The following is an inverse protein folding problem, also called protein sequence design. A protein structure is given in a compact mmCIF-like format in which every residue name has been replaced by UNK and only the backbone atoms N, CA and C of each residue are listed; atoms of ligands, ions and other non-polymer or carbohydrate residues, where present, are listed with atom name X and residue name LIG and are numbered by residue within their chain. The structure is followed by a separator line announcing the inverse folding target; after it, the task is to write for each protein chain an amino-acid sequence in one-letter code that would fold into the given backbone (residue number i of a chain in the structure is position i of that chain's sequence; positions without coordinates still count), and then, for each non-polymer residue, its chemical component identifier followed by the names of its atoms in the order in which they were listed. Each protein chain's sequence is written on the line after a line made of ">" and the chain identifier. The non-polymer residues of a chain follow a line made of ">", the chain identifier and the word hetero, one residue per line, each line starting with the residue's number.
data_IF_610804419613
#
_entry.id   IF_610804419613
#
_cell.length_a   1.000
_cell.length_b   1.000
_cell.length_c   1.000
_cell.angle_alpha   90.00
_cell.angle_beta   90.00
_cell.angle_gamma   90.00
#
_symmetry.space_group_name_H-M   'P 1'
#
loop_
_entity.id
_entity.type
_entity.pdbx_description
1 polymer ?
#
# COMPACT_ATOMS: atom_id res chain seq x y z
N UNK A 1 -1.12 1.00 24.77
CA UNK A 1 -0.70 2.35 23.18
C UNK A 1 -1.21 1.26 22.16
N UNK A 2 -2.12 2.11 21.89
CA UNK A 2 -2.94 2.04 20.56
C UNK A 2 -2.34 1.95 19.26
N UNK A 3 -2.13 0.70 18.57
CA UNK A 3 -0.85 0.64 17.32
C UNK A 3 -1.83 1.62 16.07
N UNK A 4 -3.04 1.54 16.38
CA UNK A 4 -3.57 2.58 15.03
C UNK A 4 -3.85 4.09 15.69
N UNK A 5 -3.74 4.62 16.49
CA UNK A 5 -3.59 6.18 17.15
C UNK A 5 -3.06 6.50 16.15
N UNK A 6 -1.83 6.43 15.48
CA UNK A 6 -1.10 7.34 14.51
C UNK A 6 -2.10 8.18 13.58
N UNK A 7 -2.07 9.41 13.36
CA UNK A 7 -2.89 10.18 12.22
C UNK A 7 -2.29 9.78 10.86
N UNK A 8 -0.77 9.21 10.92
CA UNK A 8 -0.66 9.26 9.33
C UNK A 8 -0.99 7.70 8.79
N UNK A 9 -2.66 7.66 8.19
CA UNK A 9 -2.55 6.13 7.92
C UNK A 9 -3.09 6.14 6.15
N UNK A 10 -2.59 4.92 5.79
CA UNK A 10 -3.07 4.50 4.07
C UNK A 10 -4.67 4.17 4.60
N UNK A 11 -5.73 4.28 3.91
CA UNK A 11 -7.07 4.33 3.62
C UNK A 11 -7.30 4.00 2.63
N UNK A 12 -7.95 2.49 2.05
CA UNK A 12 -8.39 2.46 0.68
C UNK A 12 -8.85 1.05 0.48
N UNK A 13 -9.35 0.57 -0.95
CA UNK A 13 -9.44 -0.52 -0.55
C UNK A 13 -8.63 -1.28 -1.77
N UNK A 14 -8.48 -2.30 -0.69
CA UNK A 14 -6.90 -3.31 -1.31
C UNK A 14 -6.81 -4.30 -1.92
N UNK A 15 -6.92 -5.31 -2.59
CA UNK A 15 -6.06 -6.30 -2.77
C UNK A 15 -5.04 -7.05 -1.44
N UNK A 16 -5.71 -8.04 -0.62
CA UNK A 16 -5.45 -8.40 0.48
C UNK A 16 -5.71 -9.87 0.76
N UNK A 17 -4.77 -10.24 0.99
CA UNK A 17 -4.37 -11.87 2.01
C UNK A 17 -4.01 -12.03 3.24
N UNK A 18 -4.46 -12.31 4.37
CA UNK A 18 -4.43 -12.83 5.89
C UNK A 18 -4.18 -14.50 5.59
N UNK A 19 -3.37 -15.12 5.54
CA UNK A 19 -2.79 -16.33 6.04
C UNK A 19 -2.17 -16.44 7.42
N UNK A 20 -3.09 -17.61 8.12
CA UNK A 20 -2.55 -17.83 9.72
C UNK A 20 -0.99 -18.47 9.62
N UNK A 21 -0.30 -18.62 10.20
CA UNK A 21 1.39 -18.98 10.44
C UNK A 21 1.13 -20.08 11.73
N UNK A 22 1.48 -21.02 11.26
CA UNK A 22 2.47 -21.70 12.81
C UNK A 22 2.90 -21.22 13.70
N UNK A 23 3.89 -20.30 13.38
CA UNK A 23 4.74 -19.29 14.13
C UNK A 23 5.11 -18.29 13.12
N UNK A 24 5.68 -17.47 13.67
CA UNK A 24 6.36 -16.40 13.02
C UNK A 24 7.75 -16.59 12.32
N UNK A 25 8.11 -16.13 11.65
CA UNK A 25 9.32 -16.84 10.82
C UNK A 25 10.51 -16.36 11.24
N UNK A 26 11.73 -16.93 11.27
CA UNK A 26 12.65 -16.85 11.81
C UNK A 26 13.19 -15.49 11.19
N UNK A 27 14.14 -15.02 12.13
CA UNK A 27 14.79 -13.46 11.80
C UNK A 27 15.59 -13.59 10.51
N UNK A 28 16.16 -14.46 9.92
CA UNK A 28 16.80 -14.87 8.68
C UNK A 28 15.19 -14.77 7.48
N UNK A 29 14.52 -15.67 7.55
CA UNK A 29 12.99 -15.37 6.60
C UNK A 29 12.63 -13.87 6.36
N UNK A 30 12.32 -13.33 7.58
CA UNK A 30 11.76 -11.75 8.25
C UNK A 30 13.04 -11.12 7.05
N UNK A 31 14.40 -10.65 7.42
CA UNK A 31 14.92 -10.10 6.74
C UNK A 31 15.08 -10.30 5.14
N UNK A 32 15.24 -11.82 4.39
CA UNK A 32 14.63 -11.65 3.06
C UNK A 32 13.39 -11.14 2.64
N UNK A 33 12.41 -11.64 3.54
CA UNK A 33 10.98 -10.96 3.18
C UNK A 33 11.20 -9.51 3.06
N UNK A 34 11.89 -8.59 3.84
CA UNK A 34 11.85 -7.53 4.04
C UNK A 34 12.61 -6.50 2.90
N UNK A 35 13.77 -7.04 2.61
CA UNK A 35 14.84 -6.87 1.69
C UNK A 35 14.12 -6.78 0.56
N UNK A 36 13.44 -8.37 0.18
CA UNK A 36 12.56 -8.15 -0.90
C UNK A 36 10.99 -7.10 -1.08
N UNK A 37 10.84 -6.54 0.20
CA UNK A 37 9.73 -5.58 0.70
C UNK A 37 10.41 -4.49 0.09
N UNK A 38 11.56 -4.11 0.27
CA UNK A 38 12.05 -2.19 0.77
C UNK A 38 12.86 -2.34 -0.96
N UNK A 39 13.01 -3.28 -1.63
CA UNK A 39 13.31 -3.41 -2.84
C UNK A 39 12.12 -2.94 -3.85
N UNK A 40 11.03 -3.55 -3.90
CA UNK A 40 9.84 -3.45 -4.15
C UNK A 40 8.94 -2.16 -3.95
N UNK A 41 9.25 -1.42 -2.95
CA UNK A 41 8.53 -0.19 -2.01
C UNK A 41 9.81 1.13 -2.85
N UNK A 42 10.64 0.70 -3.15
CA UNK A 42 11.70 1.59 -3.81
C UNK A 42 11.48 2.06 -4.97
N UNK A 43 11.47 0.61 -6.22
CA UNK A 43 10.90 0.82 -7.52
C UNK A 43 9.50 1.27 -7.13
N UNK A 44 8.54 1.05 -6.90
CA UNK A 44 7.11 2.07 -6.41
C UNK A 44 7.01 3.37 -6.45
N UNK A 45 8.20 3.61 -5.81
CA UNK A 45 8.13 5.40 -5.26
C UNK A 45 8.57 5.65 -6.43
N UNK A 46 9.53 5.18 -7.03
CA UNK A 46 10.17 6.38 -8.59
C UNK A 46 9.28 6.20 -9.53
N UNK A 47 8.40 5.47 -9.85
CA UNK A 47 7.18 5.12 -10.86
C UNK A 47 6.34 6.37 -10.92
N UNK A 48 5.87 7.28 -9.45
CA UNK A 48 5.04 7.41 -9.15
C UNK A 48 5.26 9.00 -9.17
N UNK A 49 6.86 9.56 -8.56
CA UNK A 49 7.04 11.14 -9.16
C UNK A 49 7.14 11.78 -10.72
N UNK A 50 6.25 12.76 -10.75
CA UNK A 50 5.99 13.33 -12.22
C UNK A 50 7.05 13.85 -12.56
N UNK A 51 8.43 13.99 -13.61
CA UNK A 51 9.13 14.47 -13.97
C UNK A 51 8.38 15.61 -14.67
N UNK A 52 8.35 17.23 -14.01
CA UNK A 52 8.06 18.38 -14.77
C UNK A 52 9.16 18.55 -16.05
N UNK A 53 7.92 18.97 -16.72
CA UNK A 53 8.05 19.10 -18.67
C UNK A 53 9.42 20.75 -18.92
N UNK A 54 8.89 21.44 -18.26
CA UNK A 54 9.59 22.76 -18.39
C UNK A 54 11.00 23.11 -18.65
N UNK A 55 11.57 22.14 -17.70
CA UNK A 55 12.81 22.00 -17.36
C UNK A 55 13.93 21.65 -19.06
N UNK A 56 13.43 20.33 -19.20
CA UNK A 56 13.32 19.43 -20.43
C UNK A 56 14.37 19.99 -21.53
N UNK A 57 15.63 19.57 -21.90
CA UNK A 57 16.00 19.53 -23.26
C UNK A 57 15.77 18.82 -24.21
N UNK A 58 15.96 18.32 -25.47
CA UNK A 58 15.63 17.67 -26.88
C UNK A 58 16.48 16.24 -25.86
N UNK A 59 17.40 15.79 -24.99
CA UNK A 59 17.41 14.64 -24.77
C UNK A 59 16.72 14.67 -23.15
N UNK A 60 16.38 15.17 -22.46
CA UNK A 60 15.37 15.19 -21.73
C UNK A 60 13.75 14.62 -22.21
N UNK A 61 13.52 15.44 -23.49
CA UNK A 61 12.04 15.16 -24.10
C UNK A 61 12.49 13.55 -24.49
N UNK A 62 13.31 13.40 -25.45
CA UNK A 62 13.13 11.55 -25.44
C UNK A 62 13.41 10.63 -24.78
N UNK A 63 14.28 11.15 -23.49
CA UNK A 63 14.27 10.31 -21.83
C UNK A 63 12.71 9.59 -21.79
N UNK A 64 11.82 11.19 -21.35
CA UNK A 64 10.67 11.08 -21.13
C UNK A 64 9.55 10.42 -21.81
N UNK A 65 10.00 10.64 -23.56
CA UNK A 65 8.95 9.81 -24.67
C UNK A 65 9.61 8.27 -24.00
N UNK A 66 10.68 7.57 -24.11
CA UNK A 66 10.79 6.45 -23.98
C UNK A 66 10.49 5.96 -22.43
N UNK A 67 10.73 7.13 -21.08
CA UNK A 67 9.89 6.09 -19.55
C UNK A 67 8.33 6.23 -20.23
N UNK A 68 7.22 7.02 -20.95
CA UNK A 68 6.14 6.88 -21.45
C UNK A 68 6.08 5.59 -21.69
N UNK A 69 6.77 5.42 -22.92
CA UNK A 69 6.74 3.90 -23.55
C UNK A 69 6.98 2.30 -22.97
N UNK A 70 8.16 2.75 -21.53
CA UNK A 70 7.97 1.90 -20.35
C UNK A 70 6.90 1.61 -19.40
N UNK A 71 6.47 3.40 -19.19
CA UNK A 71 4.94 2.98 -18.27
C UNK A 71 3.91 2.30 -19.36
N UNK A 72 3.75 2.55 -19.76
CA UNK A 72 2.69 1.81 -21.00
C UNK A 72 2.65 0.44 -21.15
N UNK A 73 4.01 -0.36 -21.22
CA UNK A 73 4.54 -1.38 -21.43
C UNK A 73 4.31 -2.26 -19.95
N UNK A 74 4.89 -1.83 -18.81
CA UNK A 74 4.34 -2.06 -17.51
C UNK A 74 3.18 -2.18 -17.33
N UNK A 75 2.21 -1.23 -17.93
CA UNK A 75 0.75 -1.25 -17.49
C UNK A 75 -0.09 -2.51 -18.29
N UNK A 76 0.83 -2.73 -19.58
CA UNK A 76 0.28 -3.67 -20.52
C UNK A 76 0.31 -5.04 -19.68
N UNK A 77 1.69 -5.28 -19.22
CA UNK A 77 1.88 -6.34 -18.29
C UNK A 77 1.41 -6.45 -17.25
N UNK A 78 1.21 -5.78 -16.60
CA UNK A 78 0.41 -5.28 -15.67
C UNK A 78 -1.20 -6.05 -15.76
N UNK A 79 -1.49 -5.47 -16.72
CA UNK A 79 -2.90 -6.59 -17.09
C UNK A 79 -3.25 -7.20 -17.43
N UNK A 80 -2.11 -7.79 -18.02
CA UNK A 80 -1.78 -9.61 -18.55
C UNK A 80 -0.95 -10.10 -16.81
N UNK A 81 -0.82 -9.99 -16.32
CA UNK A 81 -0.45 -10.62 -14.95
C UNK A 81 -1.91 -10.68 -14.15
N UNK A 82 -2.55 -9.49 -14.09
CA UNK A 82 -3.63 -9.29 -13.22
C UNK A 82 -4.75 -10.26 -13.61
N UNK A 83 -4.33 -10.67 -14.85
CA UNK A 83 -5.31 -11.99 -15.83
C UNK A 83 -4.66 -13.01 -15.27
N UNK A 84 -3.46 -13.30 -15.33
CA UNK A 84 -3.20 -14.81 -15.16
C UNK A 84 -3.19 -15.06 -13.67
N UNK A 85 -3.23 -14.33 -12.40
CA UNK A 85 -2.71 -14.10 -10.84
C UNK A 85 -3.78 -14.19 -10.74
N UNK A 86 -4.17 -14.86 -9.64
CA UNK A 86 -5.59 -15.18 -8.97
C UNK A 86 -5.84 -13.68 -7.71
N UNK A 87 -5.50 -13.07 -8.14
CA UNK A 87 -5.50 -11.43 -7.19
C UNK A 87 -6.80 -11.82 -6.06
N UNK A 88 -6.25 -12.03 -4.46
CA UNK A 88 -7.02 -12.16 -3.74
C UNK A 88 -8.18 -11.08 -3.28
N UNK A 89 -9.10 -11.73 -2.50
CA UNK A 89 -10.50 -10.03 -2.49
C UNK A 89 -9.60 -9.10 -2.21
N UNK A 90 -10.34 -8.16 -3.08
CA UNK A 90 -10.45 -6.42 -2.55
C UNK A 90 -11.31 -6.26 -1.15
N UNK A 91 -10.44 -5.76 -0.09
CA UNK A 91 -11.15 -5.45 1.30
C UNK A 91 -10.60 -4.03 1.80
N UNK A 92 -11.69 -3.49 2.59
CA UNK A 92 -11.23 -2.44 3.12
C UNK A 92 -10.52 -2.33 4.07
N UNK A 93 -9.00 -1.69 4.17
CA UNK A 93 -7.91 -1.58 4.37
C UNK A 93 -7.81 -0.10 5.18
N UNK A 94 -7.47 0.11 6.57
CA UNK A 94 -6.48 0.90 7.58
C UNK A 94 -4.91 0.89 7.79
N UNK A 95 -4.35 0.85 7.11
CA UNK A 95 -3.00 0.90 7.91
C UNK A 95 -1.74 1.65 7.78
N UNK A 96 -0.83 1.80 9.14
CA UNK A 96 0.49 2.70 9.16
C UNK A 96 1.71 1.85 9.22
N UNK A 97 2.67 2.30 9.48
CA UNK A 97 3.78 1.73 9.53
C UNK A 97 4.02 0.35 10.47
N UNK A 98 3.66 0.56 11.37
CA UNK A 98 3.27 -0.71 12.64
C UNK A 98 2.29 -1.57 12.88
N UNK A 99 1.08 -1.26 11.67
CA UNK A 99 0.53 -2.71 11.53
C UNK A 99 -0.79 -2.05 10.56
N UNK A 100 -2.09 -2.77 10.69
CA UNK A 100 -3.15 -2.34 9.95
C UNK A 100 -4.27 -2.93 10.51
N UNK A 101 -5.48 -2.63 10.38
CA UNK A 101 -6.99 -3.18 10.55
C UNK A 101 -7.67 -3.32 9.07
N UNK A 102 -8.41 -4.13 9.19
CA UNK A 102 -8.79 -4.50 7.52
C UNK A 102 -10.65 -5.21 7.79
N UNK A 103 -11.44 -4.90 7.48
CA UNK A 103 -12.97 -5.63 7.41
C UNK A 103 -12.38 -7.01 7.23
N UNK A 104 -12.98 -8.35 7.68
CA UNK A 104 -13.21 -9.30 7.28
C UNK A 104 -13.38 -10.37 8.46
N UNK A 105 -14.25 -11.55 7.97
CA UNK A 105 -14.38 -12.67 8.86
C UNK A 105 -14.06 -12.74 10.70
N UNK A 106 -14.02 -12.43 11.52
CA UNK A 106 -13.61 -12.39 12.99
C UNK A 106 -13.75 -13.46 13.42
N UNK A 107 -14.28 -14.40 13.03
CA UNK A 107 -14.29 -15.54 13.07
C UNK A 107 -13.10 -16.87 12.95
N UNK A 108 -12.32 -16.03 12.08
CA UNK A 108 -11.33 -16.85 11.86
C UNK A 108 -10.30 -16.78 12.23
N UNK A 109 -9.81 -15.61 13.55
CA UNK A 109 -8.50 -15.59 14.08
C UNK A 109 -8.64 -15.24 15.71
N UNK A 110 -7.69 -15.65 16.31
CA UNK A 110 -8.00 -15.22 17.69
C UNK A 110 -6.68 -14.42 17.90
N UNK A 111 -6.66 -13.45 19.01
CA UNK A 111 -5.09 -12.55 19.40
C UNK A 111 -3.86 -13.46 19.49
N UNK A 112 -3.03 -13.04 19.29
CA UNK A 112 -2.04 -13.54 19.08
C UNK A 112 -1.52 -14.49 18.50
N UNK A 113 -2.26 -14.67 17.60
CA UNK A 113 -2.03 -15.62 16.14
C UNK A 113 -1.33 -15.13 15.34
N UNK A 114 0.14 -15.73 14.62
CA UNK A 114 1.11 -14.96 14.18
C UNK A 114 0.28 -15.66 12.74
N UNK A 115 0.40 -14.14 11.80
CA UNK A 115 -0.50 -14.20 10.16
C UNK A 115 0.83 -13.71 9.63
N UNK A 116 0.97 -13.93 8.06
CA UNK A 116 1.31 -13.23 6.96
C UNK A 116 0.04 -12.63 6.56
N UNK A 117 0.46 -11.31 5.98
CA UNK A 117 0.11 -10.00 5.19
C UNK A 117 0.69 -9.96 4.11
N UNK A 118 -0.25 -10.36 2.67
CA UNK A 118 0.00 -10.26 1.10
C UNK A 118 -0.70 -9.36 0.60
N UNK A 119 -0.42 -8.02 0.60
CA UNK A 119 -0.95 -6.72 0.18
C UNK A 119 -0.29 -6.24 -1.13
N UNK A 120 -1.44 -5.80 -2.02
CA UNK A 120 -1.00 -5.17 -3.22
C UNK A 120 -1.30 -3.84 -3.01
N UNK A 121 -0.38 -3.29 -3.09
CA UNK A 121 -0.61 -1.84 -2.60
C UNK A 121 -0.65 -0.63 -4.37
N UNK A 122 0.16 -1.05 -5.41
CA UNK A 122 0.82 -1.20 -7.03
C UNK A 122 0.24 -1.51 -7.59
N UNK A 123 -1.19 -1.22 -7.97
CA UNK A 123 -1.87 -1.46 -9.26
C UNK A 123 -1.50 -1.88 -10.78
N UNK A 124 -0.51 -1.27 -11.07
CA UNK A 124 0.71 -1.36 -11.86
C UNK A 124 1.92 -2.39 -11.73
N UNK A 125 1.90 -2.77 -10.67
CA UNK A 125 2.95 -3.58 -10.12
C UNK A 125 2.64 -5.11 -9.61
N UNK A 126 1.57 -5.81 -10.39
CA UNK A 126 1.48 -7.32 -9.36
C UNK A 126 2.30 -7.92 -8.71
N UNK A 127 3.02 -7.14 -7.78
CA UNK A 127 4.19 -7.82 -6.40
C UNK A 127 3.03 -7.57 -5.40
N UNK A 128 3.14 -8.26 -4.55
CA UNK A 128 2.78 -7.97 -3.45
C UNK A 128 3.63 -7.52 -1.88
N UNK A 129 3.45 -6.63 -1.64
CA UNK A 129 4.10 -6.68 0.03
C UNK A 129 3.69 -7.70 0.65
N UNK A 130 5.51 -8.32 1.16
CA UNK A 130 4.83 -9.51 2.45
C UNK A 130 5.17 -9.42 3.67
N UNK A 131 4.11 -8.48 4.81
CA UNK A 131 4.13 -8.41 6.00
C UNK A 131 4.09 -10.00 6.70
N UNK A 132 4.92 -9.40 7.70
CA UNK A 132 4.52 -10.26 9.44
C UNK A 132 3.73 -9.76 9.78
N UNK A 133 2.73 -10.22 11.01
CA UNK A 133 2.51 -9.60 12.13
C UNK A 133 1.59 -10.92 12.90
N UNK A 134 1.30 -10.45 14.30
CA UNK A 134 0.47 -10.92 15.11
C UNK A 134 -0.79 -10.12 15.17
N UNK A 135 -2.44 -11.01 15.48
CA UNK A 135 -3.55 -10.19 15.87
C UNK A 135 -3.59 -9.55 16.87
N UNK A 136 -4.00 -8.65 17.14
CA UNK A 136 -4.17 -7.48 18.43
C UNK A 136 -5.51 -7.61 18.58
N UNK A 137 -6.06 -6.73 19.27
CA UNK A 137 -7.35 -6.17 20.02
C UNK A 137 -7.24 -5.00 19.03
N UNK A 138 -8.53 -5.29 17.99
CA UNK A 138 -8.94 -3.48 17.57
C UNK A 138 -9.72 -2.62 18.21
N UNK A 139 -9.90 -1.94 18.08
CA UNK A 139 -11.09 -1.19 18.52
C UNK A 139 -12.39 -0.81 18.49
N UNK A 140 -12.51 -1.69 17.12
CA UNK A 140 -13.30 -1.27 16.21
C UNK A 140 -13.59 -3.30 15.99
N UNK A 141 -14.97 -3.41 17.00
CA UNK A 141 -15.25 -4.93 17.32
C UNK A 141 -15.54 -5.52 15.57
N UNK A 142 -15.84 -5.15 14.58
CA UNK A 142 -16.14 -5.14 13.59
C UNK A 142 -14.47 -5.66 12.46
N UNK A 143 -13.17 -5.08 12.51
CA UNK A 143 -12.42 -4.86 12.42
C UNK A 143 -11.33 -5.93 12.87
N UNK A 144 -10.19 -6.09 11.73
CA UNK A 144 -9.33 -7.55 12.29
C UNK A 144 -8.34 -6.48 12.27
N UNK A 145 -7.63 -6.52 13.57
CA UNK A 145 -5.94 -5.76 13.50
C UNK A 145 -4.84 -6.31 14.37
N UNK A 146 -3.97 -6.18 13.31
CA UNK A 146 -2.46 -6.78 12.72
C UNK A 146 -1.60 -5.85 13.28
N UNK A 147 -0.49 -6.25 14.30
CA UNK A 147 0.43 -5.49 14.47
C UNK A 147 1.78 -6.15 13.76
N UNK A 148 2.33 -5.40 13.12
CA UNK A 148 3.30 -6.05 12.17
C UNK A 148 4.36 -6.10 12.91
N UNK A 149 5.75 -7.21 12.97
CA UNK A 149 6.83 -7.69 13.48
C UNK A 149 8.35 -7.81 12.29
N UNK A 150 9.20 -7.76 12.72
CA UNK A 150 9.97 -7.70 11.78
C UNK A 150 10.50 -6.49 10.71
N UNK A 151 9.41 -5.79 10.39
CA UNK A 151 10.06 -4.60 10.00
C UNK A 151 10.98 -3.79 9.98
N UNK A 152 12.21 -3.87 8.94
CA UNK A 152 13.47 -3.39 8.98
C UNK A 152 13.10 -1.81 9.03
N UNK A 153 14.33 -0.49 8.96
CA UNK A 153 14.07 0.64 8.69
C UNK A 153 13.99 0.87 7.52
N UNK A 154 14.16 0.53 6.52
CA UNK A 154 14.19 0.72 4.97
C UNK A 154 13.05 0.43 4.47
N UNK A 155 12.54 -0.20 4.76
CA UNK A 155 10.74 -0.73 4.71
C UNK A 155 10.10 0.15 5.31
N UNK A 156 10.07 0.70 6.54
CA UNK A 156 9.14 1.66 7.39
C UNK A 156 9.42 3.26 7.08
N UNK A 157 10.68 3.64 6.41
CA UNK A 157 10.92 4.46 5.77
C UNK A 157 10.43 4.94 4.45
N UNK A 158 10.12 3.77 3.93
CA UNK A 158 9.42 3.92 2.32
C UNK A 158 8.63 3.78 2.68
N UNK A 159 7.27 2.92 3.25
CA UNK A 159 6.15 2.84 3.67
C UNK A 159 5.41 4.04 4.31
N UNK A 160 6.37 4.67 5.06
CA UNK A 160 5.69 6.39 5.61
C UNK A 160 5.66 7.55 4.61
N UNK A 161 6.65 7.20 3.27
CA UNK A 161 6.51 8.41 2.62
C UNK A 161 5.28 8.01 1.47
N UNK A 162 5.11 6.53 0.99
CA UNK A 162 4.56 6.14 0.51
C UNK A 162 2.74 6.49 0.78
N UNK A 163 2.54 6.36 2.43
CA UNK A 163 1.34 6.84 3.36
C UNK A 163 1.22 8.05 3.04
N UNK A 164 2.12 8.93 3.40
CA UNK A 164 2.38 10.38 3.22
C UNK A 164 1.68 10.89 1.98
N UNK A 165 2.15 10.32 0.78
CA UNK A 165 2.08 10.48 -0.55
C UNK A 165 0.41 10.35 -1.16
N UNK A 166 0.10 9.41 -0.81
CA UNK A 166 -1.34 8.96 -0.98
C UNK A 166 -2.16 9.85 0.16
N UNK A 167 -1.89 9.99 1.36
CA UNK A 167 -2.43 11.23 2.38
C UNK A 167 -2.66 12.53 1.54
N UNK A 168 -1.89 12.71 0.57
CA UNK A 168 -1.57 13.81 0.50
C UNK A 168 -2.32 14.15 -0.94
N UNK A 169 -2.80 12.79 -1.60
CA UNK A 169 -3.43 13.38 -2.73
C UNK A 169 -4.98 12.87 -2.36
N UNK A 170 -5.27 12.33 -1.11
CA UNK A 170 -6.71 11.86 -0.87
C UNK A 170 -7.48 13.42 -0.43
N UNK A 171 -6.39 14.71 0.46
CA UNK A 171 -6.68 15.86 1.11
C UNK A 171 -6.86 16.70 -0.58
N UNK A 172 -6.09 16.73 -1.56
CA UNK A 172 -6.31 17.13 -2.57
C UNK A 172 -7.59 16.78 -3.49
N UNK A 173 -7.76 15.87 -3.47
CA UNK A 173 -9.36 15.23 -3.95
C UNK A 173 -10.48 15.97 -3.24
N UNK A 174 -10.34 15.65 -2.17
CA UNK A 174 -11.62 16.42 -1.35
C UNK A 174 -11.46 17.91 -2.01
N UNK A 175 -10.67 18.54 -1.55
CA UNK A 175 -10.88 20.24 -1.60
C UNK A 175 -11.22 20.47 -3.05
N UNK A 176 -10.53 19.21 -4.55
CA UNK A 176 -10.69 19.91 -5.93
C UNK A 176 -12.16 19.31 -5.83
N UNK A 177 -13.07 18.77 -4.79
CA UNK A 177 -14.81 18.18 -5.02
C UNK A 177 -15.03 18.90 -4.83
N UNK A 178 -15.09 19.74 -3.26
CA UNK A 178 -15.51 21.11 -2.56
C UNK A 178 -16.13 21.99 -3.50
N UNK A 179 -14.78 22.27 -3.76
CA UNK A 179 -14.88 23.74 -4.94
C UNK A 179 -15.90 23.26 -6.43
N UNK A 180 -16.25 22.10 -6.67
CA UNK A 180 -17.17 21.76 -7.51
C UNK A 180 -18.77 21.46 -7.23
N UNK A 181 -18.97 21.75 -5.64
CA UNK A 181 -20.22 21.85 -5.29
C UNK A 181 -20.89 23.37 -5.47
N UNK A 182 -20.21 24.30 -5.59
CA UNK A 182 -21.27 25.61 -6.10
C UNK A 182 -21.29 25.89 -7.53
N UNK A 183 -22.17 26.20 -8.25
CA UNK A 183 -23.43 27.00 -7.64
C UNK A 183 -24.82 26.48 -7.70
N UNK A 184 -25.37 26.92 -6.45
CA UNK A 184 -27.44 27.46 -6.94
C UNK A 184 -27.74 27.93 -5.59
N UNK A 185 -28.36 29.21 -5.20
CA UNK A 185 -28.64 29.54 -4.47
C UNK A 185 -28.78 30.88 -4.06
N UNK A 186 -28.73 31.87 -4.60
CA UNK A 186 -29.31 33.13 -4.16
C UNK A 186 -29.86 33.96 -5.03
N UNK A 187 -31.33 33.99 -5.55
CA UNK A 187 -32.03 35.09 -5.95
C UNK A 187 -32.08 36.70 -6.01
#
# INVERSE_FOLDING_TARGET
>A
MDVFEDRLKLEGEYPLEVSLLDSLPTHGQLALSDNGNENFLKTSLIWHDPVEIDELDNIGLELKRQDLKISLLLDMVGELLVKQVQLPPVLGLTMNVSGMEYEGPESKYKIGNSVQVTLYIAPSFPRALKLFGEIVHSSNSKRIAIKFVGIGTGVKDRLEKIIFQNHRRTIALEHASEENREPESSS
#
